data_IF_608800269226
#
_entry.id   IF_608800269226
#
_cell.length_a   1.000
_cell.length_b   1.000
_cell.length_c   1.000
_cell.angle_alpha   90.00
_cell.angle_beta   90.00
_cell.angle_gamma   90.00
#
_symmetry.space_group_name_H-M   'P 1'
#
loop_
_entity.id
_entity.type
_entity.pdbx_description
1 polymer ?
#
# COMPACT_ATOMS: atom_id res chain seq x y z
N UNK A 1 22.74 -3.32 14.76
CA UNK A 1 20.86 -3.45 14.06
C UNK A 1 21.39 -3.83 13.11
N UNK A 2 20.66 -4.97 12.63
CA UNK A 2 20.62 -5.52 11.52
C UNK A 2 19.85 -4.88 10.32
N UNK A 3 20.42 -4.81 9.15
CA UNK A 3 19.78 -4.51 8.11
C UNK A 3 18.54 -4.61 7.95
N UNK A 4 16.94 -3.98 7.67
CA UNK A 4 15.63 -4.20 7.86
C UNK A 4 15.64 -4.75 6.52
N UNK A 5 15.85 -5.49 6.19
CA UNK A 5 15.30 -6.03 4.47
C UNK A 5 13.48 -5.92 4.54
N UNK A 6 13.19 -4.91 3.41
CA UNK A 6 11.96 -4.57 3.61
C UNK A 6 11.76 -5.38 2.06
N UNK A 7 10.90 -6.35 2.39
CA UNK A 7 10.62 -7.24 1.48
C UNK A 7 8.60 -7.27 1.61
N UNK A 8 8.00 -7.10 0.35
CA UNK A 8 6.33 -7.42 0.20
C UNK A 8 5.95 -8.21 1.65
N UNK A 9 6.09 -9.25 1.70
CA UNK A 9 6.09 -10.33 2.78
C UNK A 9 5.95 -9.81 4.29
N UNK A 10 7.02 -9.01 4.14
CA UNK A 10 7.04 -8.49 5.72
C UNK A 10 6.15 -6.76 5.77
N UNK A 11 5.94 -6.25 4.61
CA UNK A 11 5.41 -4.96 4.61
C UNK A 11 3.90 -5.40 4.93
N UNK A 12 3.41 -6.53 4.33
CA UNK A 12 2.08 -7.22 4.29
C UNK A 12 1.39 -7.42 5.86
N UNK A 13 2.80 -8.25 6.20
CA UNK A 13 2.60 -8.60 7.58
C UNK A 13 2.65 -7.80 8.88
N UNK A 14 3.25 -6.67 8.05
CA UNK A 14 2.99 -5.52 9.58
C UNK A 14 2.01 -4.68 9.08
N UNK A 15 0.92 -4.60 8.26
CA UNK A 15 -0.02 -3.92 7.34
C UNK A 15 -1.09 -4.46 8.36
N UNK A 16 -0.92 -5.66 7.67
CA UNK A 16 -2.54 -6.65 8.26
C UNK A 16 -2.48 -6.74 10.06
N UNK A 17 -1.32 -6.67 10.28
CA UNK A 17 -1.30 -6.18 12.32
C UNK A 17 -1.41 -5.10 12.38
N UNK A 18 -1.35 -3.90 11.55
CA UNK A 18 -1.29 -2.71 11.89
C UNK A 18 -3.17 -2.55 11.55
N UNK A 19 -3.88 -3.23 10.53
CA UNK A 19 -5.61 -3.06 10.71
C UNK A 19 -6.06 -3.64 11.45
N UNK A 20 -5.26 -4.85 12.25
CA UNK A 20 -6.31 -5.63 13.14
C UNK A 20 -6.41 -4.98 14.56
N UNK A 21 -5.91 -4.17 14.96
CA UNK A 21 -6.33 -3.30 15.82
C UNK A 21 -6.83 -2.15 15.45
N UNK A 22 -7.38 -2.06 14.70
CA UNK A 22 -8.51 -1.14 13.67
C UNK A 22 -10.08 -1.64 14.36
N UNK A 23 -10.48 -0.98 15.68
CA UNK A 23 -11.81 -1.06 15.98
C UNK A 23 -12.80 -0.91 14.55
N UNK A 24 -13.92 -1.31 14.28
CA UNK A 24 -14.91 -1.37 13.35
C UNK A 24 -15.70 -0.28 13.74
N UNK A 25 -15.72 0.85 12.89
CA UNK A 25 -16.67 2.00 13.68
C UNK A 25 -18.00 2.18 13.08
N UNK A 26 -18.34 1.02 12.01
CA UNK A 26 -19.66 1.06 11.45
C UNK A 26 -21.10 0.15 12.35
N UNK A 27 -21.93 0.93 12.10
CA UNK A 27 -23.09 0.09 12.42
C UNK A 27 -23.36 -1.23 11.71
N UNK A 28 -23.86 -2.24 12.04
CA UNK A 28 -24.56 -3.34 11.29
C UNK A 28 -25.25 -2.70 10.35
N UNK A 29 -24.67 -3.66 8.94
CA UNK A 29 -25.33 -2.50 7.97
C UNK A 29 -25.30 -3.90 6.42
N UNK A 30 -25.31 -3.75 5.40
CA UNK A 30 -25.01 -4.08 4.08
C UNK A 30 -23.59 -4.03 4.12
N UNK A 31 -22.77 -3.18 4.54
CA UNK A 31 -21.47 -2.82 4.41
C UNK A 31 -20.39 -3.41 5.45
N UNK A 32 -21.00 -4.15 6.37
CA UNK A 32 -20.36 -5.12 7.39
C UNK A 32 -20.35 -6.47 6.62
N UNK A 33 -21.00 -6.71 5.82
CA UNK A 33 -20.50 -7.82 4.81
C UNK A 33 -18.95 -7.92 4.33
N UNK A 34 -18.37 -6.90 4.44
CA UNK A 34 -16.85 -6.55 3.82
C UNK A 34 -16.02 -6.64 5.23
N UNK A 35 -15.36 -7.47 5.60
CA UNK A 35 -14.33 -7.12 6.48
C UNK A 35 -13.06 -5.60 6.69
N UNK A 36 -12.94 -5.25 7.02
CA UNK A 36 -12.59 -4.12 7.68
C UNK A 36 -10.54 -4.64 6.84
N UNK A 37 -10.54 -5.50 6.87
CA UNK A 37 -9.31 -5.98 6.22
C UNK A 37 -9.11 -6.27 4.98
N UNK A 38 -10.18 -6.79 4.35
CA UNK A 38 -10.66 -6.99 2.98
C UNK A 38 -10.49 -5.63 2.30
N UNK A 39 -11.06 -4.79 2.94
CA UNK A 39 -11.32 -3.84 2.38
C UNK A 39 -10.07 -3.00 2.16
N UNK A 40 -9.40 -2.30 3.73
CA UNK A 40 -7.96 -1.95 3.74
C UNK A 40 -7.30 -2.37 2.45
N UNK A 41 -6.87 -4.03 2.21
CA UNK A 41 -5.92 -4.57 1.40
C UNK A 41 -6.51 -4.61 0.26
N UNK A 42 -7.65 -4.74 -0.23
CA UNK A 42 -8.22 -3.90 -1.79
C UNK A 42 -7.93 -3.04 -2.07
N UNK A 43 -7.90 -1.49 -1.35
CA UNK A 43 -7.49 -0.02 -1.40
C UNK A 43 -5.80 -0.44 -1.35
N UNK A 44 -5.26 -0.71 -0.53
CA UNK A 44 -4.10 -1.40 -0.65
C UNK A 44 -3.38 -1.79 -1.79
N UNK A 45 -3.99 -2.97 -2.80
CA UNK A 45 -3.82 -3.61 -4.16
C UNK A 45 -3.93 -2.20 -5.21
N UNK A 46 -4.63 -1.24 -5.42
CA UNK A 46 -4.56 -0.30 -5.89
C UNK A 46 -3.24 0.55 -6.57
N UNK A 47 -2.53 0.30 -4.72
CA UNK A 47 -1.25 1.14 -5.31
C UNK A 47 -0.03 0.50 -5.88
N UNK A 48 -0.52 -1.06 -5.03
CA UNK A 48 0.84 -1.93 -5.16
C UNK A 48 0.61 -2.38 -6.65
N UNK A 49 -0.49 -2.25 -7.08
CA UNK A 49 -0.57 -2.99 -8.84
C UNK A 49 -0.43 -1.74 -9.82
N UNK A 50 -0.22 -0.54 -9.14
CA UNK A 50 0.25 0.93 -10.23
C UNK A 50 -1.04 1.13 -11.25
N UNK A 51 -1.69 0.32 -10.88
CA UNK A 51 -2.95 0.83 -11.81
C UNK A 51 -3.73 2.77 -11.79
N UNK A 52 -3.90 2.57 -12.61
CA UNK A 52 -4.22 4.05 -13.27
C UNK A 52 -5.28 4.56 -12.57
N UNK A 53 -6.35 3.98 -12.51
CA UNK A 53 -7.66 4.35 -11.75
C UNK A 53 -8.41 3.10 -10.57
N UNK A 54 -9.22 3.83 -10.02
CA UNK A 54 -10.14 2.21 -9.42
C UNK A 54 -10.60 1.30 -9.89
N UNK A 55 -11.15 1.97 -11.26
CA UNK A 55 -12.06 1.29 -12.25
C UNK A 55 -11.04 0.14 -12.84
N UNK A 56 -9.77 0.88 -13.20
CA UNK A 56 -8.82 -0.09 -13.77
C UNK A 56 -8.79 -1.11 -12.90
N UNK A 57 -8.55 -0.95 -11.50
CA UNK A 57 -8.09 -1.92 -10.97
C UNK A 57 -9.02 -3.15 -10.65
N UNK A 58 -10.87 -2.69 -10.64
CA UNK A 58 -11.78 -3.47 -10.28
C UNK A 58 -11.84 -4.49 -11.53
N UNK A 59 -11.49 -3.99 -12.72
CA UNK A 59 -11.28 -4.95 -14.00
C UNK A 59 -10.01 -6.00 -13.50
N UNK A 60 -8.99 -5.40 -13.58
CA UNK A 60 -7.71 -6.34 -13.45
C UNK A 60 -8.31 -7.27 -12.39
N UNK A 61 -9.01 -7.01 -11.03
CA UNK A 61 -9.49 -7.70 -10.04
C UNK A 61 -10.27 -8.43 -10.83
N UNK A 62 -11.41 -8.90 -11.27
CA UNK A 62 -12.60 -9.44 -11.62
C UNK A 62 -12.49 -10.16 -12.37
N UNK A 63 -11.45 -9.79 -13.47
CA UNK A 63 -10.93 -10.82 -14.59
C UNK A 63 -10.37 -12.35 -13.78
N UNK A 64 -11.34 -13.31 -14.25
CA UNK A 64 -10.79 -14.67 -13.74
C UNK A 64 -9.57 -15.49 -13.41
N UNK A 65 -8.80 -15.06 -14.69
CA UNK A 65 -7.46 -15.71 -13.99
C UNK A 65 -6.46 -14.46 -12.91
N UNK A 66 -6.86 -13.49 -12.53
CA UNK A 66 -6.83 -12.65 -11.70
C UNK A 66 -7.43 -12.66 -10.01
N UNK A 67 -7.99 -13.11 -10.14
CA UNK A 67 -9.71 -13.27 -9.09
C UNK A 67 -8.70 -13.96 -8.22
N UNK A 68 -7.99 -15.68 -8.29
CA UNK A 68 -7.28 -16.48 -7.37
C UNK A 68 -5.94 -16.38 -7.05
N UNK A 69 -5.70 -15.47 -8.41
CA UNK A 69 -4.27 -15.29 -7.75
C UNK A 69 -3.97 -13.91 -6.92
N UNK A 70 -5.07 -13.17 -6.83
CA UNK A 70 -4.82 -11.83 -6.06
C UNK A 70 -5.87 -12.06 -4.83
N UNK A 71 -6.42 -12.73 -4.69
CA UNK A 71 -7.19 -13.28 -3.31
C UNK A 71 -5.82 -14.04 -3.06
N UNK A 72 -4.92 -14.63 -3.51
CA UNK A 72 -4.12 -15.49 -2.96
C UNK A 72 -2.72 -14.68 -1.98
N UNK A 73 -2.20 -13.64 -3.58
CA UNK A 73 -1.17 -12.84 -3.07
C UNK A 73 -1.57 -11.51 -2.01
N UNK A 74 -2.67 -11.34 -1.64
CA UNK A 74 -3.04 -10.27 -0.61
C UNK A 74 -4.27 -10.87 0.65
N UNK A 75 -4.15 -12.19 0.49
CA UNK A 75 -5.49 -13.22 1.55
C UNK A 75 -5.94 -12.40 1.44
N UNK A 76 -7.35 -12.20 0.30
CA UNK A 76 -8.54 -11.35 0.28
C UNK A 76 -9.81 -12.72 0.67
N UNK A 77 -10.44 -12.46 1.20
CA UNK A 77 -11.66 -13.38 1.15
C UNK A 77 -12.71 -12.71 0.12
N UNK A 78 -13.47 -11.52 0.64
CA UNK A 78 -14.31 -11.09 -0.71
C UNK A 78 -13.53 -9.56 -1.06
N UNK A 79 -13.39 -9.26 -1.74
CA UNK A 79 -13.47 -8.08 -2.87
C UNK A 79 -14.74 -7.13 -2.99
N UNK A 80 -14.56 -5.72 -1.88
CA UNK A 80 -15.69 -5.21 -2.00
C UNK A 80 -15.58 -4.20 -3.45
N UNK A 81 -16.71 -3.14 -4.14
CA UNK A 81 -16.31 -2.76 -5.26
C UNK A 81 -16.19 -1.34 -4.72
N UNK A 82 -15.36 -0.66 -5.73
CA UNK A 82 -14.94 0.88 -5.42
C UNK A 82 -15.37 1.79 -4.56
N UNK A 83 -16.98 1.87 -5.11
CA UNK A 83 -17.95 2.50 -4.15
C UNK A 83 -17.86 2.23 -2.45
N UNK A 84 -18.03 0.82 -2.28
CA UNK A 84 -18.17 0.37 -0.92
C UNK A 84 -16.77 0.55 -0.38
N UNK A 85 -15.63 -0.02 -0.82
CA UNK A 85 -14.40 0.32 -0.38
C UNK A 85 -14.27 1.74 -0.04
N UNK A 86 -14.51 3.31 -0.82
CA UNK A 86 -14.84 4.72 0.03
C UNK A 86 -15.56 4.26 1.20
N UNK A 87 -16.95 3.99 0.77
CA UNK A 87 -17.36 4.39 2.16
C UNK A 87 -17.36 3.92 3.20
N UNK A 88 -16.69 2.38 3.21
CA UNK A 88 -15.46 1.69 4.50
C UNK A 88 -15.24 2.58 5.15
N UNK A 89 -13.69 3.18 4.01
CA UNK A 89 -12.85 3.72 4.51
C UNK A 89 -12.95 5.24 5.04
N UNK A 90 -13.64 5.85 4.33
CA UNK A 90 -14.43 7.25 5.21
C UNK A 90 -14.74 7.23 6.25
N UNK A 91 -15.08 6.06 6.82
CA UNK A 91 -15.34 5.75 8.49
C UNK A 91 -13.97 5.18 9.24
N UNK A 92 -13.36 4.85 8.75
CA UNK A 92 -12.10 4.77 9.33
C UNK A 92 -10.85 6.17 9.76
N UNK A 93 -10.82 6.13 11.15
CA UNK A 93 -9.59 6.87 11.18
C UNK A 93 -7.97 6.64 10.50
N UNK A 94 -7.67 7.37 9.57
CA UNK A 94 -6.43 6.78 8.93
C UNK A 94 -5.11 6.94 9.97
N UNK A 95 -5.48 7.38 11.35
CA UNK A 95 -4.00 7.43 12.44
C UNK A 95 -3.62 5.92 12.92
N UNK A 96 -5.03 5.01 12.41
CA UNK A 96 -4.53 3.82 13.11
C UNK A 96 -3.38 2.81 11.61
N UNK A 97 -3.47 3.61 10.77
CA UNK A 97 -2.10 3.21 9.66
C UNK A 97 -0.86 4.28 9.93
N UNK A 98 -0.85 5.08 10.78
CA UNK A 98 0.48 5.80 10.58
C UNK A 98 1.15 5.23 10.67
N UNK A 99 1.76 4.24 11.91
CA UNK A 99 2.52 3.50 12.12
C UNK A 99 3.20 2.78 11.21
N UNK A 100 2.31 2.22 10.43
CA UNK A 100 2.96 1.68 8.66
C UNK A 100 3.51 2.29 8.09
N UNK A 101 3.24 3.36 7.80
CA UNK A 101 3.56 4.85 6.80
C UNK A 101 5.38 5.09 7.53
N UNK A 102 5.01 5.40 9.00
CA UNK A 102 6.37 5.99 9.68
C UNK A 102 7.53 4.54 9.45
N UNK A 103 6.90 3.13 9.28
CA UNK A 103 7.87 2.08 9.69
C UNK A 103 8.34 1.73 8.07
N UNK A 104 7.44 1.86 6.88
CA UNK A 104 8.29 1.78 5.78
C UNK A 104 9.17 3.10 5.11
N UNK A 105 9.21 3.81 5.94
CA UNK A 105 9.95 5.18 5.53
C UNK A 105 10.97 4.69 6.65
N UNK A 106 11.09 4.50 7.48
CA UNK A 106 12.18 4.39 8.48
C UNK A 106 12.88 2.94 7.57
N UNK A 107 12.39 1.91 7.29
CA UNK A 107 13.09 0.96 6.65
C UNK A 107 13.57 1.60 5.71
N UNK A 108 13.02 1.94 4.22
CA UNK A 108 13.82 2.74 3.44
C UNK A 108 14.83 3.58 3.51
N UNK A 109 14.62 4.98 4.57
CA UNK A 109 15.62 5.23 5.27
C UNK A 109 17.02 5.20 5.26
N UNK A 110 16.67 3.40 5.65
CA UNK A 110 18.05 2.62 6.10
C UNK A 110 18.34 2.09 4.91
N UNK A 111 17.82 1.92 4.33
CA UNK A 111 18.02 0.96 3.15
C UNK A 111 18.94 1.96 2.21
N UNK A 112 18.89 3.47 2.35
CA UNK A 112 19.31 4.60 1.54
C UNK A 112 20.76 4.70 1.52
N UNK A 113 21.81 4.39 0.63
CA UNK A 113 23.25 4.59 1.00
C UNK A 113 23.60 6.13 1.90
N UNK A 114 24.17 5.35 3.09
CA UNK A 114 24.51 7.04 4.06
C UNK A 114 25.31 7.88 3.72
N UNK A 115 26.19 7.45 1.91
CA UNK A 115 26.73 7.93 1.30
C UNK A 115 26.56 9.17 0.00
N UNK A 116 25.73 10.12 -0.10
CA UNK A 116 25.15 11.59 -0.86
C UNK A 116 25.83 12.33 0.40
N UNK A 117 27.47 12.54 0.04
CA UNK A 117 28.33 13.49 0.38
C UNK A 117 28.06 14.50 -0.44
N UNK A 118 27.34 15.16 -0.57
CA UNK A 118 27.05 16.85 -1.20
C UNK A 118 29.19 16.92 -1.67
N UNK A 119 29.77 16.69 -1.26
CA UNK A 119 31.17 16.92 -2.29
C UNK A 119 31.63 16.20 -3.14
N UNK A 120 30.56 15.31 -3.67
CA UNK A 120 30.99 14.43 -4.87
C UNK A 120 30.74 15.28 -6.26
N UNK A 121 29.49 16.47 -6.26
CA UNK A 121 29.18 17.39 -7.24
C UNK A 121 29.26 18.26 -7.78
N UNK A 122 30.72 18.36 -6.90
CA UNK A 122 31.67 19.69 -7.45
C UNK A 122 32.35 19.49 -8.78
N UNK A 123 32.24 18.09 -9.09
CA UNK A 123 33.27 18.17 -10.11
C UNK A 123 32.78 17.64 -11.73
N UNK A 124 31.34 17.77 -11.71
CA UNK A 124 31.08 17.26 -12.69
C UNK A 124 29.68 18.33 -13.27
N UNK A 125 30.39 19.60 -12.86
CA UNK A 125 30.24 20.54 -13.77
C UNK A 125 30.33 20.32 -15.46
N UNK A 126 29.62 19.93 -16.11
CA UNK A 126 29.25 20.52 -17.72
C UNK A 126 28.22 19.26 -18.03
N UNK A 127 27.19 18.58 -17.58
CA UNK A 127 26.08 18.07 -18.65
C UNK A 127 25.23 19.07 -18.31
N UNK A 128 24.54 19.27 -19.40
CA UNK A 128 23.37 20.38 -19.66
C UNK A 128 22.00 19.40 -19.92
N UNK A 129 21.34 20.72 -19.77
CA UNK A 129 20.13 19.64 -19.25
C UNK A 129 18.76 19.30 -20.08
N UNK A 130 19.41 19.61 -21.44
CA UNK A 130 18.31 19.02 -22.58
C UNK A 130 18.44 17.68 -23.00
N UNK A 131 19.06 16.81 -22.20
CA UNK A 131 18.52 15.29 -22.60
C UNK A 131 17.68 14.23 -21.54
N UNK A 132 16.90 14.76 -21.04
CA UNK A 132 15.85 14.29 -20.20
C UNK A 132 14.79 14.89 -20.63
N UNK A 133 14.75 16.05 -20.80
CA UNK A 133 12.82 16.31 -21.06
C UNK A 133 13.11 16.62 -22.84
#
# INVERSE_FOLDING_TARGET
>A
MEPMTLSFGVMLGFLTRAIAKIKDPRQASNATRYSIKDTVLAAFSVFFMQCESFLEHQRQMHSRCGQDKRRSLFGLTQIPTTPQIRNILDEIAASGLFQVFTWVYQALKGLAPKTLSLSGWASVGSLRWHSVF
#
